data_IF_453982028273
#
_entry.id   IF_453982028273
#
_cell.length_a   1.000
_cell.length_b   1.000
_cell.length_c   1.000
_cell.angle_alpha   90.00
_cell.angle_beta   90.00
_cell.angle_gamma   90.00
#
_symmetry.space_group_name_H-M   'P 1'
#
loop_
_entity.id
_entity.type
_entity.pdbx_description
1 polymer ?
#
# COMPACT_ATOMS: atom_id res chain seq x y z
N UNK A 1 53.90 36.01 48.87
CA UNK A 1 52.09 36.07 48.56
C UNK A 1 52.12 37.37 47.91
N UNK A 2 51.84 36.59 46.37
CA UNK A 2 51.50 37.61 45.54
C UNK A 2 49.60 37.47 44.84
N UNK A 3 49.30 38.77 45.59
CA UNK A 3 47.74 39.08 45.27
C UNK A 3 47.67 39.03 43.71
N UNK A 4 46.91 37.80 43.17
CA UNK A 4 46.62 38.10 41.91
C UNK A 4 45.02 38.42 41.83
N UNK A 5 45.38 39.67 41.19
CA UNK A 5 44.16 40.71 40.73
C UNK A 5 42.92 39.97 39.95
N UNK A 6 42.04 39.52 40.35
CA UNK A 6 40.99 38.91 39.27
C UNK A 6 40.03 39.82 38.34
N UNK A 7 40.62 40.30 37.07
CA UNK A 7 40.08 41.41 36.40
C UNK A 7 38.91 40.61 35.87
N UNK A 8 37.54 40.95 36.78
CA UNK A 8 36.15 40.88 36.59
C UNK A 8 35.84 41.06 35.16
N UNK A 9 35.85 40.46 34.17
CA UNK A 9 35.19 40.41 32.69
C UNK A 9 33.92 40.93 32.54
N UNK A 10 33.46 42.27 32.77
CA UNK A 10 31.96 42.36 32.82
C UNK A 10 31.34 41.55 30.84
N UNK A 11 31.01 40.55 31.00
CA UNK A 11 29.85 40.09 29.95
C UNK A 11 29.00 41.66 29.58
N UNK A 12 29.33 42.47 28.68
CA UNK A 12 28.54 43.50 28.48
C UNK A 12 27.21 42.43 28.07
N UNK A 13 25.81 42.93 28.86
CA UNK A 13 24.88 42.87 28.52
C UNK A 13 24.25 43.35 27.09
N UNK A 14 23.76 42.30 26.40
CA UNK A 14 22.96 42.88 25.01
C UNK A 14 21.84 43.72 25.27
N UNK A 15 22.37 45.41 24.44
CA UNK A 15 21.45 46.55 24.48
C UNK A 15 19.99 46.03 23.83
N UNK A 16 18.97 46.85 24.09
CA UNK A 16 17.08 46.44 23.65
C UNK A 16 17.41 46.68 22.09
N UNK A 17 18.24 47.67 21.57
CA UNK A 17 18.50 47.87 20.08
C UNK A 17 18.90 46.29 19.13
N UNK A 18 19.96 45.38 19.92
CA UNK A 18 20.50 44.81 19.30
C UNK A 18 19.47 43.28 19.35
N UNK A 19 18.45 43.45 20.34
CA UNK A 19 17.59 42.24 20.44
C UNK A 19 16.85 42.17 19.45
N UNK A 20 16.49 43.76 19.22
CA UNK A 20 15.47 43.61 18.30
C UNK A 20 15.47 43.62 16.76
N UNK A 21 17.05 43.95 16.23
CA UNK A 21 17.16 43.53 15.36
C UNK A 21 17.96 42.09 15.21
N UNK A 22 17.92 41.63 16.02
CA UNK A 22 18.56 39.94 15.75
C UNK A 22 17.11 39.02 15.62
N UNK A 23 16.29 39.62 16.55
CA UNK A 23 14.88 39.11 16.43
C UNK A 23 14.25 39.53 14.76
N UNK A 24 14.60 40.71 14.28
CA UNK A 24 14.36 40.63 12.91
C UNK A 24 14.55 40.02 11.81
N UNK A 25 16.47 40.03 12.18
CA UNK A 25 16.37 38.88 10.85
C UNK A 25 16.10 37.31 11.21
N UNK A 26 16.08 36.96 12.59
CA UNK A 26 16.24 35.45 12.88
C UNK A 26 14.58 34.85 12.18
N UNK A 27 13.34 36.10 12.39
CA UNK A 27 12.06 36.12 11.91
C UNK A 27 12.13 36.37 10.06
N UNK A 28 12.71 36.97 9.86
CA UNK A 28 12.83 36.94 8.10
C UNK A 28 13.58 35.75 7.39
N UNK A 29 15.12 34.86 8.31
CA UNK A 29 14.99 33.89 7.88
C UNK A 29 14.30 32.56 7.85
N UNK A 30 13.69 32.85 9.42
CA UNK A 30 12.58 31.74 9.69
C UNK A 30 11.79 31.36 8.35
N UNK A 31 11.10 33.12 7.59
CA UNK A 31 10.18 32.62 6.35
C UNK A 31 11.03 32.26 5.44
N UNK A 32 11.83 32.55 5.26
CA UNK A 32 12.50 32.20 4.01
C UNK A 32 13.00 30.82 4.19
N UNK A 33 13.43 30.03 5.15
CA UNK A 33 13.81 28.46 5.39
C UNK A 33 12.70 28.14 5.09
N UNK A 34 11.26 28.60 5.84
CA UNK A 34 9.92 27.56 5.82
C UNK A 34 9.19 27.82 4.05
N UNK A 35 9.27 28.62 3.34
CA UNK A 35 8.82 28.76 1.97
C UNK A 35 10.28 28.32 1.40
N UNK A 36 11.26 27.73 1.63
CA UNK A 36 12.01 27.38 0.47
C UNK A 36 12.24 25.47 0.86
N UNK A 37 11.95 25.28 2.41
CA UNK A 37 11.98 23.97 2.49
C UNK A 37 10.89 23.22 2.73
N UNK A 38 9.99 24.18 2.54
CA UNK A 38 8.54 23.21 2.81
C UNK A 38 8.10 22.96 0.97
N UNK A 39 8.49 23.49 0.11
CA UNK A 39 8.21 22.62 -1.38
C UNK A 39 9.10 21.85 -1.63
N UNK A 40 10.51 21.84 -1.36
CA UNK A 40 11.46 21.12 -1.53
C UNK A 40 10.81 19.81 -0.50
N UNK A 41 10.44 19.57 0.68
CA UNK A 41 10.40 18.62 1.31
C UNK A 41 9.11 17.46 0.11
N UNK A 42 8.58 18.41 -0.25
CA UNK A 42 7.09 18.25 -1.25
C UNK A 42 7.90 17.77 -2.06
N UNK A 43 8.53 18.03 -2.67
CA UNK A 43 9.17 17.33 -4.49
C UNK A 43 10.01 16.51 -4.20
N UNK A 44 10.87 16.13 -2.77
CA UNK A 44 11.64 15.07 -2.63
C UNK A 44 10.78 13.67 -2.37
N UNK A 45 9.55 14.02 -1.09
CA UNK A 45 8.75 12.97 -0.87
C UNK A 45 8.25 12.14 -1.74
N UNK A 46 7.90 13.54 -3.04
CA UNK A 46 6.99 13.32 -4.04
C UNK A 46 8.39 12.31 -5.60
N UNK A 47 9.23 12.30 -5.55
CA UNK A 47 10.17 11.59 -5.96
C UNK A 47 10.39 10.10 -5.74
N UNK A 48 10.78 10.25 -4.16
CA UNK A 48 10.94 9.01 -2.88
C UNK A 48 9.62 8.29 -3.51
N UNK A 49 8.48 9.03 -3.48
CA UNK A 49 7.29 8.31 -3.61
C UNK A 49 6.88 7.38 -4.91
N UNK A 50 7.62 8.32 -6.15
CA UNK A 50 7.19 7.31 -7.35
C UNK A 50 8.00 6.06 -7.21
N UNK A 51 9.71 5.91 -7.02
CA UNK A 51 10.28 4.71 -6.51
C UNK A 51 9.77 3.67 -5.69
N UNK A 52 9.22 4.42 -4.54
CA UNK A 52 8.75 3.53 -3.29
C UNK A 52 7.26 2.94 -4.43
N UNK A 53 6.21 3.40 -4.80
CA UNK A 53 4.87 3.07 -5.64
C UNK A 53 5.51 1.78 -6.46
N UNK A 54 6.48 1.63 -7.72
CA UNK A 54 6.56 0.79 -8.50
C UNK A 54 7.20 -0.07 -7.57
N UNK A 55 7.83 -0.24 -6.67
CA UNK A 55 7.99 -1.12 -5.82
C UNK A 55 7.05 -2.04 -4.57
N UNK A 56 6.33 -0.82 -4.51
CA UNK A 56 4.96 -1.18 -4.14
C UNK A 56 3.60 -2.03 -4.68
N UNK A 57 3.91 -1.28 -5.53
CA UNK A 57 2.90 -2.16 -7.13
C UNK A 57 3.47 -3.70 -7.59
N UNK A 58 4.87 -3.44 -7.78
CA UNK A 58 5.48 -4.47 -7.95
C UNK A 58 5.19 -5.77 -7.23
N UNK A 59 5.52 -5.59 -5.40
CA UNK A 59 5.25 -6.16 -4.74
C UNK A 59 3.92 -7.06 -4.53
N UNK A 60 2.45 -5.80 -4.90
CA UNK A 60 1.58 -6.59 -4.84
C UNK A 60 1.32 -7.62 -6.29
N UNK A 61 2.20 -6.87 -7.48
CA UNK A 61 1.41 -7.81 -8.56
C UNK A 61 2.16 -8.92 -8.73
N UNK A 62 3.27 -9.20 -7.69
CA UNK A 62 4.29 -10.61 -7.35
C UNK A 62 3.38 -11.08 -6.27
N UNK A 63 2.77 -10.47 -4.98
CA UNK A 63 1.72 -11.48 -4.48
C UNK A 63 0.44 -11.91 -4.75
N UNK A 64 -0.10 -10.94 -5.93
CA UNK A 64 -1.04 -11.53 -6.76
C UNK A 64 -1.00 -12.61 -7.86
N UNK A 65 0.20 -12.75 -8.15
CA UNK A 65 0.92 -13.88 -8.98
C UNK A 65 1.06 -15.00 -8.38
N UNK A 66 1.66 -14.90 -7.40
CA UNK A 66 1.97 -16.15 -6.56
C UNK A 66 0.94 -16.93 -5.50
N UNK A 67 0.81 -18.21 -6.02
CA UNK A 67 -0.46 -19.13 -4.99
C UNK A 67 1.17 -19.56 -3.90
N UNK A 68 0.38 -19.23 -2.85
CA UNK A 68 1.02 -19.71 -1.66
C UNK A 68 0.48 -21.39 -0.85
N UNK A 69 1.26 -22.11 -0.54
CA UNK A 69 0.70 -23.16 0.08
C UNK A 69 -0.63 -23.65 1.02
N UNK A 70 0.01 -22.02 2.31
CA UNK A 70 -0.80 -21.76 3.20
C UNK A 70 -1.87 -21.29 3.29
N UNK A 71 -2.22 -20.32 1.95
CA UNK A 71 -3.09 -19.59 1.53
C UNK A 71 -4.54 -20.22 1.61
N UNK A 72 -5.57 -19.53 2.48
CA UNK A 72 -7.16 -20.64 2.72
C UNK A 72 -8.31 -19.65 1.55
N UNK A 73 -8.44 -20.24 0.73
CA UNK A 73 -10.14 -19.56 0.07
C UNK A 73 -10.73 -19.54 0.45
N UNK A 74 -11.66 -19.08 0.07
CA UNK A 74 -12.92 -18.19 0.56
C UNK A 74 -14.15 -19.98 0.04
N UNK A 75 -14.78 -20.59 1.04
CA UNK A 75 -15.57 -21.05 1.00
C UNK A 75 -16.61 -21.69 -0.21
N UNK A 76 -16.45 -20.56 -1.32
CA UNK A 76 -17.23 -20.58 -2.24
C UNK A 76 -16.14 -21.17 -3.43
N UNK A 77 -14.87 -20.76 -3.46
CA UNK A 77 -13.58 -21.05 -4.56
C UNK A 77 -13.54 -22.57 -5.06
N UNK A 78 -13.11 -22.96 -6.19
CA UNK A 78 -13.39 -24.16 -6.89
C UNK A 78 -12.62 -25.03 -5.92
N UNK A 79 -13.22 -26.29 -5.44
CA UNK A 79 -12.49 -27.19 -4.54
C UNK A 79 -11.57 -28.07 -5.36
N UNK A 80 -10.10 -28.07 -5.18
CA UNK A 80 -9.50 -29.64 -5.23
C UNK A 80 -8.91 -29.70 -4.27
N UNK A 81 -9.26 -29.28 -2.74
CA UNK A 81 -9.33 -29.24 -1.77
C UNK A 81 -10.21 -28.37 -1.00
N UNK A 82 -10.98 -28.23 -0.06
CA UNK A 82 -12.29 -27.88 1.01
C UNK A 82 -11.48 -26.14 1.46
N UNK A 83 -10.11 -25.76 0.98
CA UNK A 83 -10.12 -24.55 1.37
C UNK A 83 -8.48 -23.64 0.61
N UNK A 84 -8.49 -24.29 -0.54
CA UNK A 84 -7.54 -23.66 -1.30
C UNK A 84 -7.79 -23.10 -2.60
N UNK A 85 -7.06 -21.89 -3.24
CA UNK A 85 -6.83 -21.42 -4.18
C UNK A 85 -6.54 -22.46 -5.69
N UNK A 86 -7.25 -22.15 -6.60
CA UNK A 86 -6.55 -23.30 -7.66
C UNK A 86 -5.40 -22.72 -8.32
N UNK A 87 -5.43 -21.34 -8.60
CA UNK A 87 -5.05 -20.99 -9.03
C UNK A 87 -4.64 -19.46 -8.66
N UNK A 88 -3.45 -18.71 -9.56
CA UNK A 88 -3.41 -17.21 -8.84
C UNK A 88 -4.36 -16.38 -9.49
N UNK A 89 -4.62 -16.19 -10.30
CA UNK A 89 -6.16 -16.06 -11.03
C UNK A 89 -7.37 -15.69 -10.06
N UNK A 90 -7.68 -17.27 -9.22
CA UNK A 90 -8.66 -17.37 -8.40
C UNK A 90 -8.31 -16.31 -6.63
N UNK A 91 -7.11 -16.40 -6.33
CA UNK A 91 -6.56 -15.84 -5.72
C UNK A 91 -6.71 -14.43 -5.71
N UNK A 92 -6.57 -13.30 -6.71
CA UNK A 92 -6.41 -11.96 -6.95
C UNK A 92 -8.00 -11.47 -7.07
N UNK A 93 -9.07 -12.62 -7.76
CA UNK A 93 -9.80 -12.58 -7.95
C UNK A 93 -11.02 -12.27 -6.32
N UNK A 94 -10.38 -13.19 -5.42
CA UNK A 94 -11.07 -13.15 -4.06
C UNK A 94 -10.18 -12.44 -3.62
N UNK A 95 -8.98 -11.79 -3.53
CA UNK A 95 -8.36 -10.74 -3.17
C UNK A 95 -9.19 -9.05 -3.47
N UNK A 96 -9.04 -9.14 -4.62
CA UNK A 96 -9.79 -8.07 -4.97
C UNK A 96 -11.25 -7.68 -4.21
N UNK A 97 -12.27 -8.93 -4.24
CA UNK A 97 -13.46 -8.66 -3.56
C UNK A 97 -13.37 -8.58 -2.15
N UNK A 98 -12.26 -8.41 -1.30
CA UNK A 98 -12.11 -8.68 -0.34
C UNK A 98 -11.45 -6.92 -0.07
N UNK A 99 -11.36 -6.51 -0.93
CA UNK A 99 -11.20 -5.10 -0.90
C UNK A 99 -12.31 -4.12 -0.80
N UNK A 100 -13.56 -4.57 -0.58
CA UNK A 100 -14.35 -4.31 -0.51
C UNK A 100 -14.87 -3.63 1.04
N UNK A 101 -13.96 -4.10 1.73
CA UNK A 101 -13.76 -3.28 3.40
C UNK A 101 -12.79 -3.38 3.95
N UNK A 102 -11.71 -2.07 4.63
CA UNK A 102 -10.57 -1.99 4.91
C UNK A 102 -10.04 -3.31 5.86
N UNK A 103 -11.18 -3.52 6.84
CA UNK A 103 -11.22 -4.87 7.71
C UNK A 103 -10.61 -6.42 6.57
N UNK A 104 -10.67 -6.35 5.31
CA UNK A 104 -10.49 -7.55 4.35
C UNK A 104 -9.18 -6.97 3.80
N UNK A 105 -8.75 -5.57 3.63
CA UNK A 105 -8.17 -5.60 2.65
C UNK A 105 -6.91 -5.84 2.33
N UNK A 106 -5.99 -5.62 1.33
CA UNK A 106 -4.56 -5.39 1.07
C UNK A 106 -4.11 -4.94 1.96
N UNK A 107 -3.00 -5.41 2.73
CA UNK A 107 -1.52 -4.42 3.08
C UNK A 107 -0.31 -4.33 2.67
N UNK A 108 0.58 -3.81 2.47
CA UNK A 108 1.54 -3.66 1.47
C UNK A 108 2.46 -2.77 2.80
N UNK A 109 3.17 -3.22 3.42
CA UNK A 109 4.57 -2.67 4.52
C UNK A 109 5.73 -3.55 4.30
N UNK A 110 6.52 -2.64 4.43
CA UNK A 110 7.96 -3.25 4.65
C UNK A 110 8.30 -3.55 6.48
N UNK A 111 9.06 -4.83 6.62
CA UNK A 111 9.67 -5.17 7.74
C UNK A 111 11.16 -6.09 7.58
N UNK A 112 11.16 -5.43 8.84
CA UNK A 112 12.62 -6.45 9.40
C UNK A 112 12.58 -7.57 9.39
N UNK A 113 12.30 -8.53 8.60
CA UNK A 113 12.72 -10.31 8.22
C UNK A 113 14.36 -10.09 9.01
N UNK A 114 13.85 -11.51 9.69
CA UNK A 114 14.59 -12.15 10.37
C UNK A 114 15.33 -13.34 9.59
N UNK A 115 16.61 -13.23 9.37
CA UNK A 115 17.52 -14.19 8.51
C UNK A 115 17.76 -15.57 9.12
N UNK A 116 18.00 -15.28 10.34
CA UNK A 116 18.38 -16.59 11.01
C UNK A 116 17.31 -17.85 11.27
N UNK A 117 15.95 -16.76 11.09
CA UNK A 117 15.28 -18.20 11.30
C UNK A 117 14.52 -18.95 9.89
N UNK A 118 13.85 -20.14 10.45
CA UNK A 118 13.27 -20.63 8.70
C UNK A 118 11.82 -20.19 8.18
N UNK A 119 11.51 -19.51 6.89
CA UNK A 119 10.72 -19.21 6.75
C UNK A 119 9.60 -20.05 7.10
N UNK A 120 8.28 -19.21 7.18
CA UNK A 120 6.98 -19.25 7.43
C UNK A 120 6.51 -20.81 6.58
N UNK A 121 5.25 -21.13 6.78
CA UNK A 121 4.87 -21.95 6.44
C UNK A 121 3.94 -21.34 4.96
N UNK A 122 4.00 -20.21 4.80
CA UNK A 122 3.59 -19.15 3.36
C UNK A 122 5.01 -18.88 2.75
N UNK A 123 6.42 -19.72 3.18
CA UNK A 123 7.47 -19.67 3.03
C UNK A 123 7.95 -17.77 2.86
N UNK A 124 7.25 -16.69 3.58
CA UNK A 124 7.74 -15.76 3.94
C UNK A 124 8.91 -15.75 4.90
N UNK A 125 9.66 -14.34 5.31
CA UNK A 125 10.89 -15.00 6.03
C UNK A 125 9.58 -13.86 7.40
N UNK A 126 10.19 -14.52 9.33
CA UNK A 126 9.55 -14.39 9.85
C UNK A 126 10.13 -13.08 10.61
N UNK A 127 9.31 -11.93 11.56
CA UNK A 127 9.57 -10.46 11.72
C UNK A 127 11.21 -10.51 12.76
N UNK A 128 12.10 -9.65 13.02
CA UNK A 128 12.91 -9.90 13.71
C UNK A 128 12.23 -8.96 14.80
N UNK A 129 11.86 -9.49 16.04
CA UNK A 129 11.49 -9.58 17.28
C UNK A 129 12.70 -9.20 18.49
N UNK A 130 13.78 -10.05 18.39
CA UNK A 130 14.83 -9.62 18.98
C UNK A 130 15.20 -8.43 19.57
N UNK A 131 15.33 -8.32 20.69
CA UNK A 131 16.42 -7.16 21.19
C UNK A 131 17.58 -6.96 21.40
N UNK A 132 18.36 -7.86 20.74
CA UNK A 132 19.50 -7.97 20.29
C UNK A 132 19.57 -7.02 19.03
N UNK A 133 20.83 -6.19 18.87
CA UNK A 133 21.16 -5.18 17.85
C UNK A 133 20.55 -6.14 16.30
N UNK A 134 19.67 -5.54 15.71
CA UNK A 134 20.00 -5.96 14.08
C UNK A 134 20.98 -5.60 13.53
N UNK A 135 21.76 -6.52 12.58
CA UNK A 135 22.93 -6.22 12.09
C UNK A 135 22.75 -6.54 9.99
N UNK A 136 22.03 -5.39 9.85
CA UNK A 136 21.40 -5.55 8.03
C UNK A 136 22.04 -6.36 7.36
N UNK A 137 21.82 -7.56 6.44
CA UNK A 137 22.42 -8.34 5.35
C UNK A 137 23.32 -9.51 6.29
N UNK A 138 23.09 -9.50 7.71
CA UNK A 138 23.77 -10.67 8.47
C UNK A 138 22.81 -11.47 9.09
N UNK A 139 22.02 -10.90 10.24
CA UNK A 139 20.61 -11.77 10.72
C UNK A 139 19.54 -10.89 10.31
N UNK A 140 19.57 -9.79 9.48
CA UNK A 140 18.21 -9.46 9.38
C UNK A 140 18.19 -8.33 7.38
N UNK A 141 16.77 -8.63 7.45
CA UNK A 141 17.14 -7.44 5.97
C UNK A 141 15.32 -6.96 6.00
N UNK A 142 15.18 -5.78 5.19
CA UNK A 142 13.98 -5.12 4.94
C UNK A 142 13.48 -5.59 3.69
N UNK A 143 12.69 -6.53 4.01
CA UNK A 143 11.44 -6.55 3.10
C UNK A 143 10.50 -6.39 2.97
N UNK A 144 9.54 -5.71 1.63
CA UNK A 144 8.18 -5.71 1.64
C UNK A 144 7.16 -7.16 1.72
N UNK A 145 6.26 -7.38 2.61
CA UNK A 145 4.93 -8.13 3.17
C UNK A 145 3.99 -7.43 1.89
N UNK A 146 3.35 -8.43 1.42
CA UNK A 146 1.36 -8.13 1.02
C UNK A 146 1.16 -9.11 1.97
N UNK A 147 0.05 -9.11 2.32
CA UNK A 147 -1.16 -9.88 2.89
C UNK A 147 -2.48 -9.24 2.95
N UNK A 148 -3.49 -9.97 3.47
CA UNK A 148 -4.83 -9.65 3.81
C UNK A 148 -4.69 -8.74 5.24
N UNK A 149 -5.16 -7.83 5.61
CA UNK A 149 -5.45 -7.41 6.92
C UNK A 149 -5.88 -8.42 8.53
N UNK A 150 -6.53 -8.96 7.20
CA UNK A 150 -7.62 -9.65 8.79
C UNK A 150 -6.48 -11.22 9.13
N UNK A 151 -5.40 -11.57 7.92
CA UNK A 151 -4.08 -12.15 8.57
C UNK A 151 -3.78 -12.29 9.72
N UNK A 152 -3.88 -13.15 10.60
CA UNK A 152 -3.27 -12.81 11.72
C UNK A 152 -2.03 -13.26 12.04
N UNK A 153 -1.36 -14.10 10.78
CA UNK A 153 -0.28 -15.11 10.90
C UNK A 153 0.65 -13.87 10.97
N UNK A 154 0.19 -12.79 9.92
CA UNK A 154 1.27 -12.13 9.76
C UNK A 154 1.29 -10.69 10.82
N UNK A 155 0.36 -10.55 11.43
CA UNK A 155 0.12 -9.38 12.62
C UNK A 155 1.39 -9.07 13.38
N UNK A 156 2.83 -10.41 13.64
CA UNK A 156 3.60 -9.97 13.96
C UNK A 156 4.84 -9.34 13.64
N UNK A 157 4.61 -8.80 11.75
CA UNK A 157 5.28 -7.94 11.21
C UNK A 157 5.07 -6.70 11.57
N UNK A 158 4.06 -6.53 12.10
CA UNK A 158 3.34 -4.97 12.31
C UNK A 158 4.04 -4.67 13.54
N UNK A 159 5.19 -5.16 14.15
CA UNK A 159 5.63 -5.00 15.72
C UNK A 159 7.70 -4.47 15.42
N UNK A 160 7.41 -4.84 13.50
CA UNK A 160 8.91 -4.42 13.01
C UNK A 160 9.23 -4.14 11.74
N UNK A 161 8.46 -3.20 11.88
CA UNK A 161 8.04 -2.37 10.54
C UNK A 161 8.92 -1.49 10.34
N UNK A 162 9.19 -1.28 8.86
CA UNK A 162 10.30 -0.21 8.44
C UNK A 162 9.51 0.85 7.19
N UNK A 163 8.85 2.17 8.24
CA UNK A 163 8.15 3.08 6.93
C UNK A 163 6.94 2.67 7.04
N UNK A 164 6.06 3.08 5.88
CA UNK A 164 4.27 3.47 5.92
C UNK A 164 3.98 2.05 5.64
N UNK A 165 2.87 1.70 6.06
CA UNK A 165 1.49 0.56 6.03
C UNK A 165 0.89 1.43 4.79
N UNK A 166 0.44 0.57 3.94
CA UNK A 166 -0.60 0.83 2.67
C UNK A 166 -1.55 -0.08 2.61
N UNK A 167 -2.73 0.24 2.85
CA UNK A 167 -4.04 -0.18 2.89
C UNK A 167 -4.21 0.33 0.81
N UNK A 168 -4.77 -1.21 0.55
CA UNK A 168 -4.78 -1.12 -1.29
C UNK A 168 -6.60 -1.73 -1.37
N UNK A 169 -6.90 -0.29 -1.94
CA UNK A 169 -8.41 -0.65 -2.81
C UNK A 169 -8.14 -0.86 -3.95
N UNK A 170 -9.14 -1.98 -4.89
CA UNK A 170 -9.72 -2.17 -6.07
C UNK A 170 -10.35 -2.16 -6.33
N UNK A 171 -10.72 -1.26 -7.45
CA UNK A 171 -11.97 -1.17 -8.66
C UNK A 171 -11.90 -1.16 -9.95
N UNK A 172 -12.38 -2.41 -10.35
CA UNK A 172 -12.56 -2.88 -11.78
C UNK A 172 -12.43 -1.83 -12.92
N UNK A 173 -11.90 -1.81 -13.93
CA UNK A 173 -12.19 -1.33 -14.83
C UNK A 173 -12.82 -1.54 -16.18
N UNK A 174 -13.94 -1.30 -16.51
CA UNK A 174 -15.19 -2.04 -17.04
C UNK A 174 -14.98 -1.35 -18.23
N UNK A 175 -15.56 -1.83 -19.24
CA UNK A 175 -15.90 -1.32 -20.93
C UNK A 175 -16.87 -0.24 -20.98
N UNK A 176 -16.49 0.83 -21.06
CA UNK A 176 -17.79 2.03 -21.74
C UNK A 176 -17.84 1.98 -23.10
N UNK A 177 -18.77 2.84 -23.55
CA UNK A 177 -19.27 2.88 -25.44
C UNK A 177 -18.87 4.66 -25.16
N UNK A 178 -17.78 4.88 -25.82
CA UNK A 178 -17.86 6.51 -25.36
C UNK A 178 -18.32 7.02 -27.09
N UNK A 179 -18.50 6.42 -28.02
CA UNK A 179 -19.09 6.85 -29.58
C UNK A 179 -19.59 5.53 -30.12
N UNK A 180 -20.33 5.94 -31.36
CA UNK A 180 -20.95 5.17 -32.02
C UNK A 180 -19.57 4.06 -32.61
N UNK A 181 -18.30 4.08 -32.59
CA UNK A 181 -16.92 3.20 -33.01
C UNK A 181 -16.10 3.02 -32.02
N UNK A 182 -16.20 3.37 -30.99
CA UNK A 182 -15.11 3.95 -29.56
C UNK A 182 -15.52 3.44 -28.49
N UNK A 183 -14.72 2.40 -27.82
CA UNK A 183 -14.54 1.97 -26.75
C UNK A 183 -13.71 2.75 -25.89
N UNK A 184 -14.50 2.99 -24.60
CA UNK A 184 -12.85 2.99 -23.32
C UNK A 184 -12.99 2.07 -21.76
N UNK A 185 -12.25 2.38 -21.02
CA UNK A 185 -12.23 2.28 -19.92
C UNK A 185 -13.21 2.96 -18.55
N UNK A 186 -13.71 2.83 -18.08
CA UNK A 186 -14.96 3.57 -16.97
C UNK A 186 -14.22 2.69 -15.53
N UNK A 187 -14.16 2.97 -14.28
CA UNK A 187 -14.19 2.94 -13.12
C UNK A 187 -15.65 1.80 -12.63
N UNK A 188 -16.13 0.77 -12.33
CA UNK A 188 -17.15 -0.23 -11.69
C UNK A 188 -17.61 1.19 -10.74
N UNK A 189 -18.57 0.94 -10.77
CA UNK A 189 -19.43 1.75 -10.36
C UNK A 189 -18.88 0.99 -8.15
N UNK A 190 -18.55 0.01 -8.00
CA UNK A 190 -18.18 -0.30 -6.52
C UNK A 190 -16.58 -1.19 -6.32
N UNK A 191 -16.16 -0.69 -5.23
CA UNK A 191 -14.92 -1.20 -5.28
C UNK A 191 -15.17 -2.84 -4.96
N UNK A 192 -14.46 -3.60 -4.77
CA UNK A 192 -14.31 -4.72 -4.41
C UNK A 192 -15.54 -5.66 -5.11
N UNK A 193 -15.94 -5.24 -6.41
CA UNK A 193 -16.77 -5.92 -7.15
C UNK A 193 -16.20 -6.29 -8.77
N UNK A 194 -16.56 -7.67 -9.26
CA UNK A 194 -16.56 -7.92 -10.42
C UNK A 194 -17.60 -7.98 -11.15
N UNK A 195 -17.59 -7.08 -12.11
CA UNK A 195 -18.75 -7.28 -12.89
C UNK A 195 -17.92 -7.90 -14.21
N UNK A 196 -19.17 -8.06 -15.16
CA UNK A 196 -18.69 -8.28 -16.75
C UNK A 196 -18.56 -7.21 -17.10
N UNK A 197 -17.68 -7.10 -17.96
CA UNK A 197 -17.09 -6.11 -18.40
C UNK A 197 -17.31 -5.45 -19.71
N UNK A 198 -18.85 -6.50 -20.27
CA UNK A 198 -19.11 -6.11 -21.75
C UNK A 198 -20.79 -6.10 -20.94
N UNK A 199 -21.29 -6.50 -20.07
CA UNK A 199 -22.75 -6.52 -19.17
C UNK A 199 -22.85 -5.43 -18.19
N UNK A 200 -22.96 -4.12 -18.69
CA UNK A 200 -23.28 -3.25 -17.97
C UNK A 200 -24.12 -3.28 -16.36
N UNK A 201 -24.21 -4.34 -15.69
CA UNK A 201 -24.65 -4.56 -14.54
C UNK A 201 -24.18 -5.80 -13.71
N UNK A 202 -23.82 -7.18 -14.24
CA UNK A 202 -24.14 -8.32 -13.89
C UNK A 202 -22.53 -8.53 -13.53
N UNK A 203 -22.90 -9.02 -11.80
CA UNK A 203 -21.66 -9.08 -10.80
C UNK A 203 -21.08 -10.25 -11.02
N UNK A 204 -19.80 -11.06 -11.06
CA UNK A 204 -19.53 -12.13 -11.32
C UNK A 204 -18.59 -12.65 -9.84
N UNK A 205 -19.33 -13.55 -9.42
CA UNK A 205 -19.11 -13.81 -7.48
C UNK A 205 -18.09 -14.75 -7.85
N UNK A 206 -17.79 -15.55 -8.24
CA UNK A 206 -16.53 -16.38 -8.82
C UNK A 206 -15.67 -16.52 -10.30
N UNK A 207 -14.61 -16.99 -9.51
CA UNK A 207 -13.25 -16.99 -11.12
C UNK A 207 -13.93 -17.77 -11.77
N UNK A 208 -14.83 -18.92 -12.03
CA UNK A 208 -15.16 -19.66 -12.99
C UNK A 208 -16.30 -19.00 -13.96
N UNK A 209 -17.34 -18.58 -13.13
CA UNK A 209 -18.06 -17.26 -13.82
C UNK A 209 -17.43 -16.06 -15.00
N UNK A 210 -16.23 -15.95 -15.35
CA UNK A 210 -15.26 -15.00 -15.52
C UNK A 210 -14.95 -15.42 -16.78
N UNK A 211 -15.50 -15.95 -18.25
CA UNK A 211 -15.06 -16.72 -18.88
C UNK A 211 -15.58 -16.60 -19.89
N UNK A 212 -14.75 -16.37 -21.39
CA UNK A 212 -14.72 -16.43 -22.48
C UNK A 212 -15.89 -17.35 -23.08
N UNK A 213 -17.01 -16.70 -22.92
CA UNK A 213 -18.23 -16.44 -24.21
C UNK A 213 -18.45 -15.29 -24.71
N UNK A 214 -18.48 -14.75 -25.91
CA UNK A 214 -18.46 -13.40 -26.23
C UNK A 214 -20.45 -13.82 -26.63
N UNK A 215 -21.10 -12.76 -26.06
CA UNK A 215 -22.33 -12.79 -26.04
C UNK A 215 -22.86 -13.34 -27.83
N UNK A 216 -23.00 -14.13 -28.71
CA UNK A 216 -24.23 -13.93 -29.59
C UNK A 216 -24.72 -12.71 -29.88
N UNK A 217 -24.41 -12.45 -30.81
CA UNK A 217 -25.43 -11.21 -31.60
C UNK A 217 -25.37 -9.56 -30.65
N UNK A 218 -24.25 -9.40 -30.07
CA UNK A 218 -23.85 -8.11 -29.13
C UNK A 218 -22.68 -7.42 -29.75
N UNK A 219 -22.45 -5.90 -30.06
CA UNK A 219 -21.38 -6.01 -31.31
C UNK A 219 -20.50 -5.49 -30.56
N UNK A 220 -19.97 -6.53 -29.49
CA UNK A 220 -18.41 -6.42 -29.27
C UNK A 220 -17.94 -8.08 -29.00
N UNK A 221 -17.55 -8.03 -30.11
CA UNK A 221 -17.07 -9.60 -30.16
C UNK A 221 -15.32 -9.75 -29.50
N UNK A 222 -15.01 -8.99 -28.45
CA UNK A 222 -13.92 -9.04 -27.78
C UNK A 222 -13.56 -9.95 -27.15
N UNK A 223 -12.78 -11.24 -26.98
CA UNK A 223 -12.88 -12.19 -25.62
C UNK A 223 -12.34 -11.67 -24.35
N UNK A 224 -13.80 -11.84 -23.61
CA UNK A 224 -13.03 -11.87 -22.03
C UNK A 224 -12.99 -12.49 -21.06
N UNK A 225 -12.07 -12.77 -20.00
CA UNK A 225 -12.29 -13.65 -19.42
C UNK A 225 -11.00 -14.46 -18.92
N UNK A 226 -9.45 -13.84 -19.26
CA UNK A 226 -8.49 -13.91 -18.89
C UNK A 226 -7.74 -13.09 -18.53
N UNK A 227 -8.06 -11.24 -18.43
CA UNK A 227 -7.57 -10.71 -17.81
C UNK A 227 -8.75 -9.75 -17.16
N UNK A 228 -8.40 -9.26 -15.61
CA UNK A 228 -9.64 -8.47 -14.46
C UNK A 228 -8.60 -7.15 -14.63
N UNK A 229 -8.81 -6.19 -16.09
CA UNK A 229 -8.89 -4.90 -15.30
C UNK A 229 -9.07 -4.02 -14.39
N UNK A 230 -8.10 -3.51 -13.32
CA UNK A 230 -8.58 -2.39 -12.24
C UNK A 230 -7.29 -1.17 -11.61
N UNK A 231 -8.27 -0.79 -11.19
CA UNK A 231 -7.61 0.95 -10.57
C UNK A 231 -7.03 0.17 -9.23
N UNK A 232 -5.48 0.18 -8.47
CA UNK A 232 -5.29 0.08 -7.14
C UNK A 232 -5.37 1.18 -6.80
N UNK A 233 -5.90 1.39 -5.58
CA UNK A 233 -5.67 2.80 -4.71
C UNK A 233 -5.02 2.56 -3.25
N UNK A 234 -3.71 3.39 -3.12
CA UNK A 234 -2.74 3.13 -2.36
C UNK A 234 -3.56 4.00 -0.97
N UNK A 235 -3.85 3.80 0.07
CA UNK A 235 -4.05 4.77 1.13
C UNK A 235 -2.79 4.39 2.16
N UNK A 236 -1.82 5.53 2.76
CA UNK A 236 -1.31 4.77 3.61
C UNK A 236 -1.79 5.32 5.29
N UNK A 237 -1.91 4.31 6.04
CA UNK A 237 -2.16 4.11 7.39
C UNK A 237 -1.61 5.04 8.26
N UNK A 238 -2.40 5.53 9.17
CA UNK A 238 -1.88 6.31 10.41
C UNK A 238 -1.36 5.68 11.32
N UNK A 239 -2.03 4.88 11.79
CA UNK A 239 -1.82 3.90 12.52
C UNK A 239 -2.04 2.30 11.74
N UNK A 240 -0.22 1.96 12.27
CA UNK A 240 -0.20 0.26 11.64
C UNK A 240 -0.30 -1.04 12.33
N UNK A 241 -1.19 -0.53 13.24
CA UNK A 241 -1.83 -1.86 13.70
C UNK A 241 -3.27 -2.18 13.25
N UNK A 242 -3.50 -3.89 12.52
CA UNK A 242 -4.17 -4.37 11.48
C UNK A 242 -5.50 -4.31 12.47
N UNK A 243 -5.53 -4.44 13.82
CA UNK A 243 -6.54 -4.59 14.49
C UNK A 243 -7.64 -3.69 14.39
N UNK A 244 -6.76 -2.02 14.48
CA UNK A 244 -7.86 -1.20 14.40
C UNK A 244 -7.99 -1.02 12.47
N UNK A 245 -7.79 -1.14 11.99
CA UNK A 245 -8.73 -1.59 10.59
C UNK A 245 -10.55 -2.19 10.39
N UNK A 246 -10.55 -3.34 11.29
CA UNK A 246 -11.91 -3.67 12.21
C UNK A 246 -12.89 -2.91 11.93
N UNK A 247 -12.55 -1.58 12.39
CA UNK A 247 -13.92 -0.85 12.93
C UNK A 247 -13.72 0.61 11.51
N UNK A 248 -12.81 0.75 10.72
CA UNK A 248 -12.75 1.97 9.53
C UNK A 248 -13.54 1.31 8.35
N UNK A 249 -14.08 2.39 7.68
CA UNK A 249 -14.41 2.13 6.67
C UNK A 249 -13.20 3.09 5.10
N UNK A 250 -14.00 3.00 4.43
CA UNK A 250 -12.72 3.38 3.22
C UNK A 250 -12.74 4.63 3.12
N UNK A 251 -14.36 5.87 3.26
CA UNK A 251 -13.97 7.31 3.86
C UNK A 251 -13.40 7.51 5.21
N UNK A 252 -12.96 6.73 6.40
CA UNK A 252 -12.35 7.48 7.32
C UNK A 252 -10.75 7.65 6.75
N UNK A 253 -10.21 6.44 5.60
CA UNK A 253 -9.22 6.54 5.30
C UNK A 253 -8.14 7.47 4.38
N UNK A 254 -8.83 8.93 4.06
CA UNK A 254 -9.06 10.18 3.51
C UNK A 254 -8.90 9.45 1.86
N UNK A 255 -7.89 10.77 1.18
CA UNK A 255 -7.14 10.11 0.18
C UNK A 255 -6.47 9.41 -0.26
N UNK A 256 -6.62 8.77 -1.66
CA UNK A 256 -5.14 7.79 -1.69
C UNK A 256 -4.11 8.63 -1.88
N UNK A 257 -2.73 8.10 -1.58
CA UNK A 257 -1.51 8.55 -1.65
C UNK A 257 -1.11 8.60 -3.40
N UNK A 258 -1.29 7.52 -4.27
CA UNK A 258 -1.54 7.48 -5.52
C UNK A 258 -2.18 6.25 -6.06
N UNK A 259 -2.21 6.28 -7.23
CA UNK A 259 -3.21 5.10 -7.90
C UNK A 259 -2.15 4.39 -9.07
N UNK A 260 -2.55 3.16 -9.62
CA UNK A 260 -2.02 2.77 -10.67
C UNK A 260 -2.91 1.72 -11.35
N UNK A 261 -3.01 1.70 -12.61
CA UNK A 261 -4.14 1.32 -13.62
C UNK A 261 -3.12 -0.30 -13.17
N UNK A 262 -3.85 -1.71 -12.97
CA UNK A 262 -2.82 -3.31 -13.08
C UNK A 262 -4.22 -3.62 -13.58
N UNK A 263 -3.61 -5.07 -13.77
CA UNK A 263 -4.32 -6.20 -14.83
C UNK A 263 -3.85 -7.51 -13.74
N UNK A 264 -4.58 -8.25 -13.84
CA UNK A 264 -4.63 -9.93 -13.45
C UNK A 264 -5.33 -10.87 -14.21
N UNK A 265 -4.18 -11.99 -14.27
CA UNK A 265 -4.03 -12.75 -15.75
C UNK A 265 -4.15 -14.41 -15.23
N UNK A 266 -5.46 -15.31 -15.98
CA UNK A 266 -5.53 -16.14 -15.83
C UNK A 266 -4.46 -17.39 -16.29
#
# INVERSE_FOLDING_TARGET
MLTKCMKQSRAKGFTLTEVVLAIGVVAVLIVVFMAMFIPARRTVQSALTIREADRIVHALTAELGELRNSERAASNARKSSSSRYVSAFDKAFYWMQFTSRPATTILVYNYRADLTKGARKDGTPQPWLEDGGSIPGKNTAVVTGVCLANNKERWDDFKALVGPVFAVRMTQLVVERMDSSSYGYKLAPKYGTIYNPYNRGKVIKEPSLYVYTPEKGGGLNLPWGAEVLYQAEFFQLLNTDPERLQHLTWENLKTPVFTRNLAFRR
#
